data_IF_565550215809
#
_entry.id   IF_565550215809
#
_cell.length_a   1.000
_cell.length_b   1.000
_cell.length_c   1.000
_cell.angle_alpha   90.00
_cell.angle_beta   90.00
_cell.angle_gamma   90.00
#
_symmetry.space_group_name_H-M   'P 1'
#
loop_
_entity.id
_entity.type
_entity.pdbx_description
1 polymer ?
#
# COMPACT_ATOMS: atom_id res chain seq x y z
N UNK A 1 78.98 5.92 38.69
CA UNK A 1 79.86 6.63 37.90
C UNK A 1 79.58 6.19 36.34
N UNK A 2 79.07 7.00 35.48
CA UNK A 2 78.28 8.63 34.84
C UNK A 2 77.76 8.10 33.67
N UNK A 3 76.18 8.92 34.19
CA UNK A 3 76.07 9.81 33.27
C UNK A 3 76.73 9.85 32.00
N UNK A 4 76.01 9.36 31.13
CA UNK A 4 75.64 10.13 29.70
C UNK A 4 74.41 9.95 28.60
N UNK A 5 73.50 10.05 29.58
CA UNK A 5 71.92 10.17 28.67
C UNK A 5 71.59 11.70 28.53
N UNK A 6 72.15 11.81 27.44
CA UNK A 6 71.90 13.06 26.71
C UNK A 6 72.17 13.54 25.00
N UNK A 7 71.96 13.27 24.11
CA UNK A 7 72.14 13.94 22.70
C UNK A 7 72.89 12.83 22.16
N UNK A 8 71.85 11.86 21.45
CA UNK A 8 71.81 11.45 19.98
C UNK A 8 70.18 10.84 19.66
N UNK A 9 69.20 11.65 19.64
CA UNK A 9 68.05 10.93 19.01
C UNK A 9 67.89 10.46 18.17
N UNK A 10 67.27 9.13 18.23
CA UNK A 10 66.50 8.81 17.21
C UNK A 10 66.55 8.30 15.99
N UNK A 11 67.83 8.85 15.11
CA UNK A 11 68.34 8.27 13.89
C UNK A 11 69.85 8.22 13.88
N UNK A 12 70.18 7.18 14.11
CA UNK A 12 71.64 6.76 13.53
C UNK A 12 71.54 5.24 12.92
N UNK A 13 70.43 4.89 12.25
CA UNK A 13 70.27 4.14 11.37
C UNK A 13 71.59 3.89 10.06
N UNK A 14 73.13 2.89 10.62
CA UNK A 14 73.96 3.06 9.28
C UNK A 14 73.13 3.17 7.83
N UNK A 15 73.77 3.92 7.02
CA UNK A 15 73.32 3.77 5.75
C UNK A 15 72.85 2.94 5.03
N UNK A 16 73.27 1.74 5.23
CA UNK A 16 72.85 0.47 4.87
C UNK A 16 71.62 0.39 5.41
N UNK A 17 71.16 0.42 6.35
CA UNK A 17 70.08 0.53 7.19
C UNK A 17 68.72 1.54 6.76
N UNK A 18 69.06 2.81 6.12
CA UNK A 18 68.37 3.83 5.70
C UNK A 18 68.25 3.24 4.36
N UNK A 19 69.32 2.54 3.39
CA UNK A 19 69.23 1.95 1.80
C UNK A 19 68.22 1.18 2.16
N UNK A 20 68.26 0.08 3.06
CA UNK A 20 67.16 -1.16 2.96
C UNK A 20 65.63 -0.37 3.37
N UNK A 21 65.98 0.02 4.57
CA UNK A 21 64.45 0.99 4.14
C UNK A 21 63.45 1.90 3.53
N UNK A 22 64.80 2.87 2.71
CA UNK A 22 63.92 3.43 1.82
C UNK A 22 63.49 2.12 0.28
N UNK A 23 64.69 1.19 0.51
CA UNK A 23 64.36 0.10 -0.76
C UNK A 23 63.04 -0.52 -0.52
N UNK A 24 62.82 -0.76 0.65
CA UNK A 24 61.41 -1.25 1.39
C UNK A 24 60.36 -0.78 1.30
N UNK A 25 60.68 0.18 1.55
CA UNK A 25 58.99 1.09 1.70
C UNK A 25 58.94 1.91 -0.08
N UNK A 26 59.50 1.52 -0.84
CA UNK A 26 59.38 1.77 -2.39
C UNK A 26 59.00 0.66 -3.15
N UNK A 27 60.26 -0.65 -2.57
CA UNK A 27 59.27 -1.82 -3.52
C UNK A 27 57.99 -2.37 -2.96
N UNK A 28 57.92 -2.43 -1.82
CA UNK A 28 56.30 -2.94 -1.03
C UNK A 28 55.54 -2.49 -1.75
N UNK A 29 55.07 -1.04 -1.62
CA UNK A 29 54.04 -0.52 -2.47
C UNK A 29 53.68 -0.30 -3.92
N UNK A 30 54.75 -0.59 -4.58
CA UNK A 30 54.98 -0.83 -5.72
C UNK A 30 54.66 -2.62 -6.30
N UNK A 31 55.04 -3.09 -5.56
CA UNK A 31 55.34 -4.68 -5.70
C UNK A 31 53.43 -4.84 -5.09
N UNK A 32 52.86 -4.44 -4.24
CA UNK A 32 51.32 -4.14 -3.78
C UNK A 32 50.76 -3.73 -4.61
N UNK A 33 50.62 -2.57 -5.63
CA UNK A 33 50.10 -1.96 -6.93
C UNK A 33 50.38 -3.45 -7.80
N UNK A 34 51.30 -3.51 -7.99
CA UNK A 34 51.39 -4.33 -9.00
C UNK A 34 50.58 -5.94 -8.78
N UNK A 35 50.21 -6.39 -7.69
CA UNK A 35 49.68 -7.51 -7.16
C UNK A 35 48.45 -7.08 -7.39
N UNK A 36 47.77 -5.75 -6.83
CA UNK A 36 46.75 -5.23 -7.10
C UNK A 36 45.91 -4.97 -8.25
N UNK A 37 46.64 -5.05 -9.23
CA UNK A 37 46.50 -4.60 -10.48
C UNK A 37 46.17 -6.27 -11.46
N UNK A 38 47.16 -7.55 -10.73
CA UNK A 38 47.09 -8.51 -11.49
C UNK A 38 45.88 -9.04 -10.82
N UNK A 39 45.48 -8.59 -9.64
CA UNK A 39 44.01 -9.62 -9.19
C UNK A 39 42.87 -8.69 -9.29
N UNK A 40 42.74 -7.04 -9.60
CA UNK A 40 41.98 -6.10 -9.90
C UNK A 40 42.05 -6.54 -11.45
N UNK A 41 41.38 -7.08 -12.46
CA UNK A 41 41.12 -7.04 -13.68
C UNK A 41 41.20 -5.59 -14.74
N UNK A 42 41.73 -5.96 -15.65
CA UNK A 42 42.06 -5.03 -16.93
C UNK A 42 40.91 -4.06 -16.74
N UNK A 43 41.49 -2.57 -17.26
CA UNK A 43 40.74 -1.69 -17.61
C UNK A 43 40.03 -1.96 -18.82
N UNK A 44 38.88 -1.94 -19.23
CA UNK A 44 38.27 -2.06 -19.96
C UNK A 44 37.04 -3.43 -20.43
N UNK A 45 37.19 -3.76 -19.11
CA UNK A 45 35.90 -4.35 -18.71
C UNK A 45 34.29 -3.61 -18.62
N UNK A 46 34.46 -2.66 -18.27
CA UNK A 46 33.47 -1.74 -18.29
C UNK A 46 32.18 -1.51 -19.22
N UNK A 47 33.19 -2.18 -20.64
CA UNK A 47 32.62 -1.61 -22.12
C UNK A 47 32.34 -2.94 -22.38
N UNK A 48 32.15 -4.04 -21.97
CA UNK A 48 31.40 -5.25 -22.26
C UNK A 48 29.76 -5.45 -22.18
N UNK A 49 29.54 -6.30 -23.03
CA UNK A 49 28.00 -6.58 -23.57
C UNK A 49 27.40 -6.49 -21.95
N UNK A 50 27.99 -7.25 -21.04
CA UNK A 50 27.72 -7.28 -19.79
C UNK A 50 27.78 -5.71 -18.46
N UNK A 51 28.26 -4.97 -18.83
CA UNK A 51 28.82 -3.65 -18.17
C UNK A 51 27.50 -2.59 -19.14
N UNK A 52 26.78 -3.01 -20.20
CA UNK A 52 25.82 -2.34 -21.00
C UNK A 52 24.69 -2.54 -20.48
N UNK A 53 24.46 -3.90 -19.98
CA UNK A 53 23.34 -4.96 -19.60
C UNK A 53 22.64 -4.50 -18.14
N UNK A 54 23.48 -3.53 -17.19
CA UNK A 54 23.75 -3.14 -16.19
C UNK A 54 23.35 -1.69 -16.12
N UNK A 55 23.45 -1.17 -17.39
CA UNK A 55 23.49 0.94 -17.89
C UNK A 55 21.65 0.49 -17.96
N UNK A 56 21.49 -0.52 -18.40
CA UNK A 56 19.96 -0.80 -19.05
C UNK A 56 19.37 -1.24 -18.06
N UNK A 57 19.79 -1.65 -16.73
CA UNK A 57 18.86 -1.81 -15.88
C UNK A 57 17.57 -1.01 -15.48
N UNK A 58 16.49 -1.22 -15.05
CA UNK A 58 15.50 -0.14 -15.15
C UNK A 58 15.83 0.70 -13.31
N UNK A 59 16.44 2.05 -13.29
CA UNK A 59 16.72 2.67 -12.30
C UNK A 59 15.15 2.75 -11.15
N UNK A 60 14.29 1.38 -11.55
CA UNK A 60 13.19 1.01 -10.12
C UNK A 60 13.31 -0.39 -10.34
N UNK A 61 14.17 -0.96 -9.92
CA UNK A 61 13.98 -2.71 -9.33
C UNK A 61 13.01 -2.46 -8.37
N UNK A 62 11.79 -2.21 -8.34
CA UNK A 62 10.64 -3.15 -7.39
C UNK A 62 10.56 -4.67 -8.08
N UNK A 63 10.73 -5.14 -6.50
CA UNK A 63 11.00 -6.28 -7.23
C UNK A 63 9.29 -6.66 -6.88
N UNK A 64 8.61 -6.99 -8.32
CA UNK A 64 6.98 -6.99 -8.50
C UNK A 64 7.16 -8.64 -9.21
N UNK A 65 6.43 -9.60 -8.72
CA UNK A 65 6.17 -10.81 -8.84
C UNK A 65 4.86 -9.95 -9.83
N UNK A 66 5.07 -10.36 -11.25
CA UNK A 66 3.60 -10.21 -12.46
C UNK A 66 2.39 -9.29 -12.36
N UNK A 67 2.80 -8.24 -13.24
CA UNK A 67 1.34 -7.07 -13.47
C UNK A 67 0.47 -7.83 -14.46
N UNK A 68 -0.58 -7.93 -13.49
CA UNK A 68 -1.94 -8.02 -13.92
C UNK A 68 -2.64 -7.18 -13.36
N UNK A 69 -3.17 -5.67 -13.39
CA UNK A 69 -3.84 -5.02 -12.22
C UNK A 69 -3.70 -5.02 -11.09
N UNK A 70 -2.96 -3.47 -10.94
CA UNK A 70 -2.58 -2.71 -9.89
C UNK A 70 -2.98 -2.04 -8.58
N UNK A 71 -3.94 -3.57 -8.17
CA UNK A 71 -4.69 -3.36 -6.91
C UNK A 71 -3.20 -3.03 -5.96
N UNK A 72 -2.74 -2.06 -5.54
CA UNK A 72 -1.96 -1.69 -4.40
C UNK A 72 -1.73 -2.97 -3.45
N UNK A 73 -0.55 -3.74 -3.49
CA UNK A 73 -0.57 -4.65 -2.26
C UNK A 73 -0.81 -4.06 -1.12
N UNK A 74 -1.57 -4.38 -0.08
CA UNK A 74 -1.82 -3.66 1.12
C UNK A 74 -0.46 -3.75 2.04
N UNK A 75 0.14 -2.39 2.13
CA UNK A 75 1.22 -2.25 2.58
C UNK A 75 0.95 -2.69 4.20
N UNK A 76 2.28 -2.89 4.84
CA UNK A 76 1.96 -2.94 6.21
C UNK A 76 1.60 -2.09 7.30
N UNK A 77 1.29 -1.86 8.40
CA UNK A 77 1.00 -0.32 9.08
C UNK A 77 2.30 0.03 9.21
N UNK A 78 3.10 -0.36 9.26
CA UNK A 78 4.36 0.83 10.01
C UNK A 78 5.10 0.73 8.21
N UNK A 79 4.81 0.11 7.05
CA UNK A 79 5.23 1.01 6.12
C UNK A 79 4.18 2.16 5.61
N UNK A 80 3.04 1.95 5.98
CA UNK A 80 2.09 3.32 6.14
C UNK A 80 2.22 4.07 6.95
N UNK A 81 2.27 4.07 8.10
CA UNK A 81 3.12 4.76 8.72
C UNK A 81 4.50 5.74 8.62
N UNK A 82 5.37 4.90 8.36
CA UNK A 82 6.82 5.87 7.38
C UNK A 82 6.34 6.61 6.17
N UNK A 83 5.51 5.64 5.46
CA UNK A 83 5.31 6.37 3.95
C UNK A 83 4.34 8.21 3.85
N UNK A 84 4.08 8.42 5.16
CA UNK A 84 2.54 9.16 5.10
C UNK A 84 2.48 9.88 6.53
N UNK A 85 2.77 8.82 7.95
CA UNK A 85 2.47 9.71 8.76
C UNK A 85 3.84 10.07 9.91
N UNK A 86 4.84 9.34 9.35
CA UNK A 86 5.95 9.50 10.44
C UNK A 86 6.63 11.07 10.62
N UNK A 87 6.53 11.68 8.99
CA UNK A 87 7.10 13.27 9.26
C UNK A 87 6.06 14.18 9.96
N UNK A 88 4.88 14.09 10.45
CA UNK A 88 4.78 14.64 11.50
C UNK A 88 4.58 13.80 13.09
N UNK A 89 4.40 12.82 13.37
CA UNK A 89 4.27 11.66 14.55
C UNK A 89 5.49 11.61 14.79
N UNK A 90 6.47 11.69 14.39
CA UNK A 90 8.06 11.35 14.63
C UNK A 90 9.19 12.08 15.74
N UNK A 91 8.61 13.63 15.15
CA UNK A 91 8.86 14.65 15.93
C UNK A 91 8.11 15.20 16.56
N UNK A 92 6.48 14.89 16.64
CA UNK A 92 5.51 15.30 16.98
C UNK A 92 4.90 17.08 16.61
N UNK A 93 5.42 16.95 14.96
CA UNK A 93 5.21 18.32 14.56
C UNK A 93 3.82 19.03 14.82
N UNK A 94 3.47 20.33 14.85
CA UNK A 94 2.29 20.96 14.87
C UNK A 94 1.71 20.21 16.34
N UNK A 95 2.49 19.94 17.29
CA UNK A 95 1.02 19.12 18.13
C UNK A 95 0.89 17.89 17.92
N UNK A 96 1.12 17.37 17.18
CA UNK A 96 1.11 15.79 16.71
C UNK A 96 1.66 14.66 17.93
N UNK A 97 0.93 13.95 18.57
CA UNK A 97 1.47 13.10 19.80
C UNK A 97 2.48 12.35 19.20
N UNK A 98 3.19 12.15 19.96
CA UNK A 98 4.77 11.70 19.37
C UNK A 98 4.56 10.18 19.30
N UNK A 99 5.21 9.50 18.42
CA UNK A 99 5.13 8.00 18.49
C UNK A 99 6.11 7.43 19.43
N UNK A 100 5.64 6.54 20.57
CA UNK A 100 6.65 6.03 21.71
C UNK A 100 6.15 6.89 22.98
N UNK A 101 5.23 8.05 22.90
CA UNK A 101 5.14 9.08 23.91
C UNK A 101 4.18 8.04 25.08
N UNK A 102 4.59 7.35 25.45
CA UNK A 102 3.31 6.59 26.44
C UNK A 102 2.43 7.99 27.07
N UNK A 103 3.15 8.80 27.68
CA UNK A 103 2.33 10.13 28.66
C UNK A 103 1.47 11.02 27.38
N UNK A 104 1.69 11.02 26.32
CA UNK A 104 1.25 11.83 25.10
C UNK A 104 -0.18 11.37 24.84
N UNK A 105 -0.18 9.45 24.86
CA UNK A 105 -1.17 8.82 24.37
C UNK A 105 -1.78 8.13 24.73
N UNK A 106 -1.55 7.95 26.33
CA UNK A 106 -2.39 7.51 27.87
C UNK A 106 -4.22 7.91 27.33
N UNK A 107 -4.03 9.02 27.32
CA UNK A 107 -5.67 9.62 27.46
C UNK A 107 -6.02 9.88 26.24
N UNK A 108 -5.27 9.64 24.81
CA UNK A 108 -6.05 9.14 23.16
C UNK A 108 -6.55 7.69 23.57
N UNK A 109 -5.16 6.67 23.89
CA UNK A 109 -5.89 5.54 24.16
C UNK A 109 -7.00 4.68 24.95
N UNK A 110 -7.54 5.38 25.99
CA UNK A 110 -8.30 5.34 27.26
C UNK A 110 -9.87 5.58 26.54
N UNK A 111 -9.88 6.11 24.91
CA UNK A 111 -11.25 6.37 24.53
C UNK A 111 -11.54 4.95 23.75
N UNK A 112 -10.42 3.85 23.54
CA UNK A 112 -10.17 2.40 22.54
C UNK A 112 -10.28 2.99 21.25
N UNK A 113 -9.44 1.59 20.54
CA UNK A 113 -9.25 1.87 18.92
C UNK A 113 -9.66 2.53 18.22
N UNK A 114 -11.38 2.51 18.17
CA UNK A 114 -12.44 2.70 16.98
C UNK A 114 -12.76 4.48 17.04
N UNK A 115 -12.35 4.71 18.46
CA UNK A 115 -12.66 6.42 18.56
C UNK A 115 -11.41 6.97 18.14
N UNK A 116 -10.37 6.68 18.26
CA UNK A 116 -9.11 7.02 18.39
C UNK A 116 -8.73 7.15 16.93
N UNK A 117 -9.30 5.78 16.05
CA UNK A 117 -9.25 5.60 14.39
C UNK A 117 -10.25 6.91 14.12
N UNK A 118 -11.60 7.36 14.80
CA UNK A 118 -12.30 7.81 13.99
C UNK A 118 -12.22 9.45 13.98
N UNK A 119 -11.22 9.61 15.02
CA UNK A 119 -10.55 11.42 15.27
C UNK A 119 -9.84 11.62 14.30
N UNK A 120 -8.95 10.46 13.93
CA UNK A 120 -8.01 10.54 12.53
C UNK A 120 -8.45 10.33 11.28
N UNK A 121 -9.52 9.93 11.27
CA UNK A 121 -9.99 9.58 9.53
C UNK A 121 -10.97 10.96 9.51
N UNK A 122 -11.82 11.61 10.07
CA UNK A 122 -12.24 13.07 10.41
C UNK A 122 -11.16 14.02 10.32
N UNK A 123 -9.72 13.86 10.91
CA UNK A 123 -9.00 14.71 11.31
C UNK A 123 -8.84 15.67 11.72
N UNK A 124 -8.30 15.87 12.69
CA UNK A 124 -8.34 17.15 14.17
C UNK A 124 -7.01 17.76 14.21
N UNK A 125 -7.48 19.29 14.49
CA UNK A 125 -6.80 20.17 14.31
C UNK A 125 -5.65 20.48 13.41
N UNK A 126 -4.02 20.43 13.48
CA UNK A 126 -3.29 20.33 12.15
C UNK A 126 -3.25 18.97 11.54
N UNK A 127 -4.39 18.25 11.48
CA UNK A 127 -4.11 16.58 11.34
C UNK A 127 -4.95 16.33 10.10
N UNK A 128 -4.84 16.87 9.03
CA UNK A 128 -5.93 16.36 7.80
C UNK A 128 -6.83 15.07 8.15
N UNK A 129 -7.78 14.93 7.40
CA UNK A 129 -8.38 13.61 7.32
C UNK A 129 -7.62 12.29 7.22
N UNK A 130 -7.38 11.32 7.87
CA UNK A 130 -6.16 10.46 7.36
C UNK A 130 -5.46 10.61 7.38
N UNK A 131 -4.93 11.93 8.07
CA UNK A 131 -3.18 12.14 7.92
C UNK A 131 -2.93 12.78 6.28
N UNK A 132 -3.56 12.68 5.56
CA UNK A 132 -3.51 13.15 4.06
C UNK A 132 -3.45 11.86 3.37
N UNK A 133 -3.52 10.73 3.88
CA UNK A 133 -3.50 9.03 3.34
C UNK A 133 -4.41 9.46 2.13
N UNK A 134 -4.08 8.56 1.60
CA UNK A 134 -5.33 7.72 0.45
C UNK A 134 -5.63 6.34 0.97
N UNK A 135 -5.90 6.02 2.20
CA UNK A 135 -5.98 4.83 2.83
C UNK A 135 -7.99 4.53 3.26
N UNK A 136 -7.66 3.36 3.09
CA UNK A 136 -9.01 2.60 3.37
C UNK A 136 -9.69 2.76 4.90
N UNK A 137 -10.40 3.23 5.59
CA UNK A 137 -10.75 3.73 7.21
C UNK A 137 -10.03 2.04 7.57
N UNK A 138 -10.21 0.80 7.04
CA UNK A 138 -9.56 -0.30 7.76
C UNK A 138 -8.11 0.18 7.95
N UNK A 139 -7.38 0.25 6.52
CA UNK A 139 -6.28 0.73 6.81
C UNK A 139 -5.11 1.47 7.72
N UNK A 140 -6.35 2.48 7.43
CA UNK A 140 -5.78 3.87 8.81
C UNK A 140 -6.12 3.27 9.77
N UNK A 141 -7.19 2.45 10.39
CA UNK A 141 -7.64 1.85 12.02
C UNK A 141 -6.13 0.93 11.67
N UNK A 142 -6.04 0.21 11.21
CA UNK A 142 -4.70 -0.64 11.26
C UNK A 142 -3.67 0.40 11.47
N UNK A 143 -3.31 1.07 10.79
CA UNK A 143 -1.77 2.09 11.04
C UNK A 143 -2.01 2.44 12.47
N UNK A 144 -3.02 3.22 12.89
CA UNK A 144 -3.72 4.22 14.06
C UNK A 144 -3.51 2.80 15.61
N UNK A 145 -3.74 1.63 15.39
CA UNK A 145 -3.79 0.54 16.05
C UNK A 145 -2.00 0.10 16.22
N UNK A 146 -1.36 0.10 15.38
CA UNK A 146 0.16 -0.24 15.45
C UNK A 146 0.82 0.83 16.11
N UNK A 147 0.69 2.19 15.58
CA UNK A 147 1.42 3.59 16.02
C UNK A 147 0.84 3.39 17.97
N UNK A 148 -0.49 3.23 18.49
CA UNK A 148 -1.00 3.15 19.79
C UNK A 148 0.02 2.32 20.78
N UNK A 149 -0.08 1.13 19.64
CA UNK A 149 0.66 -0.36 20.35
C UNK A 149 2.56 0.27 20.79
N UNK A 150 2.99 1.08 19.46
CA UNK A 150 4.17 1.71 19.53
C UNK A 150 4.09 2.34 20.78
N UNK A 151 3.10 3.23 21.66
CA UNK A 151 2.84 3.94 22.37
C UNK A 151 2.44 3.80 23.27
N UNK A 152 1.93 2.36 23.86
CA UNK A 152 2.10 1.50 25.05
C UNK A 152 0.22 1.20 25.16
N UNK A 153 -0.06 0.84 23.89
CA UNK A 153 -1.92 0.24 23.75
C UNK A 153 -1.08 -0.99 23.63
N UNK A 154 -1.87 -2.11 23.87
CA UNK A 154 -2.69 -3.42 23.94
C UNK A 154 -3.34 -3.91 23.13
N UNK A 155 -3.79 -2.86 21.74
CA UNK A 155 -5.19 -3.18 20.71
C UNK A 155 -4.68 -4.76 19.90
N UNK A 156 -5.86 -4.96 19.57
CA UNK A 156 -5.68 -6.04 18.57
C UNK A 156 -5.93 -5.31 17.59
N UNK A 157 -4.50 -5.16 16.66
CA UNK A 157 -4.31 -4.53 15.12
C UNK A 157 -5.53 -5.86 14.06
N UNK A 158 -6.60 -4.62 13.67
CA UNK A 158 -7.11 -5.70 12.83
C UNK A 158 -6.21 -6.44 11.42
N UNK A 159 -6.44 -7.55 11.60
CA UNK A 159 -5.72 -8.16 10.47
C UNK A 159 -5.01 -7.90 9.42
N UNK A 160 -3.98 -7.95 9.10
CA UNK A 160 -3.69 -7.22 7.55
C UNK A 160 -4.65 -8.21 6.24
N UNK A 161 -5.32 -7.28 5.50
CA UNK A 161 -5.86 -8.55 4.19
C UNK A 161 -4.48 -9.49 3.92
N UNK A 162 -4.75 -10.68 4.71
CA UNK A 162 -3.66 -11.86 4.23
C UNK A 162 -3.97 -11.56 2.25
N UNK A 163 -2.79 -11.15 1.88
CA UNK A 163 -2.78 -12.01 0.71
C UNK A 163 -3.37 -12.99 0.41
N UNK A 164 -4.52 -13.25 0.13
CA UNK A 164 -4.89 -14.27 -0.18
C UNK A 164 -3.76 -15.03 -1.00
N UNK A 165 -3.44 -16.43 0.01
CA UNK A 165 -2.74 -17.13 -0.74
C UNK A 165 -3.51 -17.64 -2.07
N UNK A 166 -2.76 -17.38 -2.87
CA UNK A 166 -3.57 -17.43 -4.56
C UNK A 166 -3.87 -18.87 -4.08
N UNK A 167 -5.01 -19.31 -4.74
CA UNK A 167 -5.33 -20.65 -5.10
C UNK A 167 -4.27 -20.85 -6.14
N UNK A 168 -3.36 -21.54 -6.13
CA UNK A 168 -3.14 -22.12 -7.26
C UNK A 168 -3.27 -22.27 -8.43
N UNK A 169 -3.02 -21.52 -9.42
CA UNK A 169 -3.92 -21.70 -10.86
C UNK A 169 -4.20 -23.29 -10.70
N UNK A 170 -5.64 -23.52 -10.81
CA UNK A 170 -5.82 -24.71 -11.53
C UNK A 170 -5.16 -25.27 -12.63
N UNK A 171 -4.76 -26.08 -13.02
CA UNK A 171 -4.46 -26.52 -14.18
C UNK A 171 -5.25 -26.85 -14.94
N UNK A 172 -4.79 -26.46 -16.42
CA UNK A 172 -5.86 -26.45 -17.27
C UNK A 172 -6.32 -27.79 -17.10
N UNK A 173 -8.08 -28.29 -16.66
CA UNK A 173 -8.71 -29.67 -17.14
C UNK A 173 -8.29 -30.03 -18.80
N UNK A 174 -8.26 -31.40 -18.92
CA UNK A 174 -7.52 -31.84 -20.16
C UNK A 174 -9.42 -31.18 -21.06
N UNK A 175 -9.27 -31.64 -22.36
CA UNK A 175 -10.02 -30.97 -23.10
C UNK A 175 -11.22 -32.43 -22.91
N UNK A 176 -12.72 -32.38 -22.56
CA UNK A 176 -13.72 -33.18 -22.88
C UNK A 176 -13.90 -33.09 -24.46
N UNK A 177 -13.63 -34.50 -24.89
CA UNK A 177 -14.33 -35.09 -26.19
C UNK A 177 -16.14 -34.53 -26.38
N UNK A 178 -16.60 -34.66 -27.47
CA UNK A 178 -17.84 -34.34 -27.92
C UNK A 178 -18.84 -35.05 -27.46
N UNK A 179 -19.93 -34.42 -27.10
CA UNK A 179 -21.14 -35.91 -27.00
C UNK A 179 -22.46 -34.76 -27.76
N UNK A 180 -23.69 -35.76 -28.00
CA UNK A 180 -24.21 -35.39 -29.88
C UNK A 180 -25.47 -34.07 -29.54
N UNK A 181 -25.07 -33.92 -30.61
CA UNK A 181 -26.43 -32.96 -31.21
C UNK A 181 -28.17 -33.26 -30.58
N UNK A 182 -28.97 -31.88 -30.97
CA UNK A 182 -30.31 -32.03 -29.82
C UNK A 182 -31.51 -32.31 -29.86
N UNK A 183 -32.46 -32.94 -29.46
CA UNK A 183 -33.86 -32.53 -29.43
C UNK A 183 -34.41 -31.47 -28.94
N UNK A 184 -35.63 -30.95 -29.43
CA UNK A 184 -36.28 -30.03 -29.65
C UNK A 184 -37.17 -29.09 -28.00
N UNK A 185 -36.87 -28.38 -27.70
CA UNK A 185 -38.39 -27.50 -27.49
C UNK A 185 -39.38 -27.51 -26.02
N UNK A 186 -38.76 -27.30 -24.55
CA UNK A 186 -39.67 -26.27 -24.10
C UNK A 186 -39.11 -25.40 -23.34
N UNK A 187 -39.39 -24.19 -22.79
CA UNK A 187 -38.44 -23.33 -21.88
C UNK A 187 -38.54 -23.09 -20.50
N UNK A 188 -37.34 -22.98 -19.89
CA UNK A 188 -37.23 -22.90 -18.44
C UNK A 188 -35.73 -22.82 -17.53
N UNK A 189 -35.04 -21.69 -17.17
CA UNK A 189 -35.28 -20.92 -16.54
C UNK A 189 -33.86 -19.82 -16.74
N UNK A 190 -33.91 -18.77 -17.00
CA UNK A 190 -32.98 -17.67 -16.50
C UNK A 190 -31.59 -18.25 -16.03
N UNK A 191 -30.34 -17.99 -16.13
CA UNK A 191 -29.69 -18.74 -14.98
C UNK A 191 -29.37 -18.16 -13.82
N UNK A 192 -29.59 -18.67 -13.02
CA UNK A 192 -29.39 -18.04 -11.46
C UNK A 192 -28.75 -17.21 -11.32
N UNK A 193 -28.98 -15.90 -10.72
CA UNK A 193 -27.78 -14.70 -10.19
C UNK A 193 -27.21 -15.65 -9.52
N UNK A 194 -25.34 -15.45 -10.15
CA UNK A 194 -24.49 -15.20 -9.35
C UNK A 194 -24.69 -13.89 -7.78
N UNK A 195 -24.63 -15.32 -6.62
CA UNK A 195 -24.63 -14.32 -5.09
C UNK A 195 -24.43 -13.10 -5.17
N UNK A 196 -25.29 -11.93 -4.80
CA UNK A 196 -24.26 -10.65 -4.75
C UNK A 196 -23.18 -10.73 -3.66
N UNK A 197 -22.30 -10.00 -4.25
CA UNK A 197 -20.67 -9.87 -3.43
C UNK A 197 -21.26 -8.52 -2.22
N UNK A 198 -22.23 -9.31 -0.95
CA UNK A 198 -22.48 -8.54 0.33
C UNK A 198 -21.19 -8.08 1.08
N UNK A 199 -20.39 -6.97 0.22
CA UNK A 199 -18.78 -6.73 1.76
C UNK A 199 -19.67 -5.15 1.91
N UNK A 200 -19.65 -3.96 0.53
CA UNK A 200 -19.34 -2.75 0.78
C UNK A 200 -20.44 -1.92 0.64
N UNK A 201 -21.27 -2.40 -0.15
CA UNK A 201 -22.64 -1.38 -0.34
C UNK A 201 -23.39 -0.41 0.63
N UNK A 202 -23.41 -0.53 2.09
CA UNK A 202 -23.64 0.22 3.19
C UNK A 202 -22.65 1.33 2.89
N UNK A 203 -20.99 1.35 3.18
CA UNK A 203 -19.87 1.59 3.22
C UNK A 203 -20.13 2.43 1.84
N UNK A 204 -20.23 2.03 0.74
CA UNK A 204 -20.15 2.83 -0.30
C UNK A 204 -21.70 4.04 -0.80
N UNK A 205 -21.95 3.25 -0.12
CA UNK A 205 -23.56 4.52 0.19
C UNK A 205 -22.96 5.53 0.95
N UNK A 206 -22.86 5.28 1.90
CA UNK A 206 -22.94 6.27 3.35
C UNK A 206 -21.53 7.03 3.06
N UNK A 207 -20.57 6.82 1.96
CA UNK A 207 -19.40 7.60 1.19
C UNK A 207 -19.89 8.50 0.32
N UNK A 208 -20.74 8.55 -0.55
CA UNK A 208 -20.68 8.53 -1.76
C UNK A 208 -22.10 9.01 -2.68
N UNK A 209 -22.99 8.50 -1.39
CA UNK A 209 -24.42 8.31 -2.39
C UNK A 209 -25.46 8.97 -1.23
N UNK A 210 -25.27 9.24 -0.15
CA UNK A 210 -26.09 9.38 1.23
C UNK A 210 -26.46 10.76 1.14
N UNK A 211 -25.27 11.77 0.09
CA UNK A 211 -25.68 13.21 0.64
C UNK A 211 -26.75 13.72 -0.53
N UNK A 212 -26.91 12.93 -1.35
CA UNK A 212 -27.99 12.97 -2.52
C UNK A 212 -29.33 12.23 -1.86
N UNK A 213 -28.92 10.83 -1.67
CA UNK A 213 -30.11 10.11 -1.72
C UNK A 213 -30.37 9.89 0.06
N UNK A 214 -29.87 10.45 0.93
CA UNK A 214 -30.59 10.99 2.37
C UNK A 214 -31.93 11.72 1.83
N UNK A 215 -32.16 12.69 1.42
CA UNK A 215 -32.89 13.77 1.36
C UNK A 215 -33.92 13.95 0.35
N UNK A 216 -33.04 13.23 -0.97
CA UNK A 216 -33.37 13.50 -2.35
C UNK A 216 -33.18 14.72 -2.77
N UNK A 217 -31.77 15.14 -2.66
CA UNK A 217 -31.30 16.13 -3.37
C UNK A 217 -31.36 16.22 -4.84
N UNK A 218 -31.77 17.21 -5.40
CA UNK A 218 -31.72 17.46 -7.17
C UNK A 218 -33.00 16.31 -7.63
N UNK A 219 -33.86 16.21 -6.72
CA UNK A 219 -35.09 14.75 -7.34
C UNK A 219 -34.20 13.71 -6.70
N UNK A 220 -33.00 12.85 -6.20
CA UNK A 220 -32.37 11.36 -6.24
C UNK A 220 -33.71 10.57 -5.55
N UNK A 221 -33.90 9.49 -5.89
CA UNK A 221 -34.74 8.67 -5.14
C UNK A 221 -34.31 8.56 -3.63
N UNK A 222 -35.00 8.57 -2.70
CA UNK A 222 -34.66 8.85 -1.10
C UNK A 222 -34.68 7.17 -0.92
N UNK A 223 -33.64 7.19 -0.35
CA UNK A 223 -33.21 5.73 0.86
C UNK A 223 -34.30 5.37 1.26
N UNK A 224 -34.76 4.07 1.20
CA UNK A 224 -35.69 3.49 1.24
C UNK A 224 -37.31 3.80 1.37
N UNK A 225 -37.37 4.91 0.35
CA UNK A 225 -39.02 5.57 -0.41
C UNK A 225 -39.42 4.68 -1.45
N UNK A 226 -39.76 3.52 -0.90
CA UNK A 226 -40.90 2.37 -1.89
C UNK A 226 -41.23 3.23 -2.86
N UNK A 227 -41.84 4.03 -2.88
CA UNK A 227 -42.89 4.85 -4.07
C UNK A 227 -42.08 5.40 -4.88
N UNK A 228 -40.61 5.68 -4.45
CA UNK A 228 -39.42 6.68 -5.46
C UNK A 228 -38.93 5.12 -5.92
N UNK A 229 -38.74 4.55 -5.42
CA UNK A 229 -38.29 3.13 -5.86
C UNK A 229 -38.63 2.00 -6.86
N UNK A 230 -40.19 1.81 -6.48
CA UNK A 230 -41.06 0.92 -7.19
C UNK A 230 -40.75 0.78 -8.59
N UNK A 231 -41.23 1.90 -8.96
CA UNK A 231 -41.26 2.25 -10.67
C UNK A 231 -39.21 1.76 -11.17
N UNK A 232 -38.55 2.10 -10.77
CA UNK A 232 -36.59 2.53 -10.64
C UNK A 232 -36.76 0.39 -10.60
N UNK A 233 -37.07 -0.15 -10.14
CA UNK A 233 -36.72 -1.79 -9.82
C UNK A 233 -37.23 -2.06 -10.82
N UNK A 234 -38.30 -1.90 -11.72
CA UNK A 234 -38.71 -2.36 -12.75
C UNK A 234 -38.08 -2.46 -13.92
N UNK A 235 -36.91 -1.95 -14.19
CA UNK A 235 -35.50 -1.85 -14.56
C UNK A 235 -34.68 -2.82 -14.66
N UNK A 236 -34.46 -3.91 -13.16
CA UNK A 236 -33.82 -4.39 -12.60
C UNK A 236 -32.38 -4.17 -12.07
N UNK A 237 -31.54 -4.69 -11.04
CA UNK A 237 -30.16 -3.80 -10.65
C UNK A 237 -29.47 -3.58 -11.94
N UNK A 238 -29.16 -4.32 -12.72
CA UNK A 238 -27.97 -3.73 -13.74
C UNK A 238 -28.31 -2.32 -14.22
N UNK A 239 -29.88 -2.01 -14.54
CA UNK A 239 -29.78 -0.80 -15.43
C UNK A 239 -29.83 0.02 -14.25
N UNK A 240 -30.22 -0.36 -13.08
CA UNK A 240 -29.59 0.72 -12.21
C UNK A 240 -28.36 1.09 -11.77
N UNK A 241 -27.67 -0.11 -11.98
CA UNK A 241 -26.17 -0.12 -11.65
C UNK A 241 -25.34 0.70 -12.80
N UNK A 242 -25.77 0.53 -14.18
CA UNK A 242 -25.71 1.21 -15.47
C UNK A 242 -25.57 2.93 -15.43
N UNK A 243 -26.59 3.19 -14.54
CA UNK A 243 -27.06 4.22 -14.56
C UNK A 243 -26.34 5.19 -13.76
N UNK A 244 -25.79 4.49 -12.44
CA UNK A 244 -24.81 5.13 -11.25
C UNK A 244 -23.59 5.06 -11.65
N UNK A 245 -23.12 4.24 -12.69
CA UNK A 245 -21.35 4.14 -13.07
C UNK A 245 -21.35 5.26 -14.00
N UNK A 246 -22.27 4.99 -14.73
CA UNK A 246 -22.48 6.34 -16.26
C UNK A 246 -23.00 7.84 -15.39
N UNK A 247 -23.54 8.28 -14.43
CA UNK A 247 -24.48 9.06 -13.92
C UNK A 247 -25.64 9.04 -14.78
N UNK A 248 -26.73 9.87 -14.36
CA UNK A 248 -27.88 10.15 -14.82
C UNK A 248 -28.25 11.24 -14.35
N UNK A 249 -28.75 12.70 -15.42
CA UNK A 249 -29.54 13.77 -14.81
C UNK A 249 -28.18 14.35 -14.11
N UNK A 250 -28.90 14.89 -13.08
CA UNK A 250 -27.96 15.67 -11.85
C UNK A 250 -27.37 14.73 -10.41
N UNK A 251 -27.31 13.09 -11.31
CA UNK A 251 -26.46 12.39 -10.42
C UNK A 251 -25.23 12.43 -11.22
N UNK A 252 -24.27 12.43 -10.17
CA UNK A 252 -22.71 12.64 -11.27
C UNK A 252 -22.63 11.00 -11.50
N UNK A 253 -21.47 10.29 -12.35
CA UNK A 253 -21.16 9.45 -12.35
C UNK A 253 -20.33 8.44 -11.04
N UNK A 254 -20.77 7.87 -11.00
CA UNK A 254 -20.06 6.65 -9.74
C UNK A 254 -20.45 7.99 -8.43
N UNK A 255 -21.28 8.51 -8.11
CA UNK A 255 -21.80 9.16 -6.96
C UNK A 255 -20.60 10.17 -6.64
N UNK A 256 -20.14 10.36 -7.81
CA UNK A 256 -18.56 12.01 -7.89
C UNK A 256 -17.79 11.55 -7.45
N UNK A 257 -17.64 10.02 -7.35
CA UNK A 257 -16.24 9.65 -7.22
C UNK A 257 -15.62 8.43 -7.84
N UNK A 258 -15.22 9.04 -9.15
CA UNK A 258 -14.59 7.79 -10.43
C UNK A 258 -13.83 6.82 -9.71
N UNK A 259 -13.01 6.93 -8.88
CA UNK A 259 -12.52 6.07 -8.09
C UNK A 259 -12.58 4.65 -7.57
N UNK A 260 -14.17 4.71 -7.39
CA UNK A 260 -15.15 3.74 -6.61
C UNK A 260 -15.36 2.28 -7.73
N UNK A 261 -14.28 0.82 -7.10
CA UNK A 261 -15.04 0.38 -8.14
C UNK A 261 -16.53 -0.28 -8.39
N UNK A 262 -16.51 -0.98 -9.93
CA UNK A 262 -18.11 -0.43 -10.62
C UNK A 262 -18.32 -1.93 -9.41
N UNK A 263 -17.88 -2.82 -8.91
CA UNK A 263 -18.75 -3.97 -8.18
C UNK A 263 -18.97 -3.09 -6.98
N UNK A 264 -18.27 -2.02 -6.44
CA UNK A 264 -19.12 -1.33 -4.79
C UNK A 264 -20.09 -0.48 -5.19
N UNK A 265 -20.09 -0.14 -6.95
CA UNK A 265 -21.23 0.47 -6.87
C UNK A 265 -22.99 -0.08 -7.23
N UNK A 266 -22.05 -1.31 -7.58
CA UNK A 266 -23.40 -2.31 -7.63
C UNK A 266 -23.67 -2.58 -6.32
N UNK A 267 -22.58 -2.96 -5.64
CA UNK A 267 -23.21 -3.61 -4.13
C UNK A 267 -24.01 -1.89 -3.43
N UNK A 268 -23.72 -0.82 -3.69
CA UNK A 268 -24.24 0.29 -3.05
C UNK A 268 -25.70 0.12 -3.32
N UNK A 269 -26.16 0.17 -5.25
CA UNK A 269 -27.20 0.15 -5.45
C UNK A 269 -27.60 -0.55 -4.94
N UNK A 270 -27.39 -2.32 -4.91
CA UNK A 270 -28.39 -3.48 -4.45
C UNK A 270 -28.80 -2.98 -2.88
N UNK A 271 -27.57 -2.39 -1.92
CA UNK A 271 -28.75 -2.01 -0.63
C UNK A 271 -29.38 -0.95 -0.53
N UNK A 272 -29.11 0.25 -1.95
CA UNK A 272 -29.89 1.10 -1.74
C UNK A 272 -31.76 0.64 -1.76
N UNK A 273 -31.82 -0.32 -3.06
CA UNK A 273 -32.87 -1.41 -3.75
C UNK A 273 -33.63 -2.37 -2.55
N UNK A 274 -32.42 -2.76 -2.04
CA UNK A 274 -33.30 -3.83 -0.82
C UNK A 274 -33.46 -3.34 0.21
N UNK A 275 -33.23 -1.83 0.62
CA UNK A 275 -34.16 -0.71 1.86
C UNK A 275 -35.95 -0.74 1.36
N UNK A 276 -35.32 -0.50 -0.06
CA UNK A 276 -36.67 0.19 -0.52
C UNK A 276 -37.96 -0.89 -1.45
N UNK A 277 -37.75 -2.24 -0.73
CA UNK A 277 -38.93 -3.24 -1.05
C UNK A 277 -39.87 -3.44 0.13
#
# INVERSE_FOLDING_TARGET
MAEQNEACGGLCASPAVIGLALAAALVVPVAGFFAARLVGGAPGSDLGEEAALKRIQPMAQVSLAGSAGGTKAARGSEENYKATCAACHDAGVAGAPKTGDKAAWAARIGGGLEKLAASGIKGKGAMPPKGGADLSDADFTRVVAWLANKSGAGFKEPAAPKAEAAAAPAAPAPAAAPAPTPTAAAPAPAPAAAAPAAGNGKKTYDMACVACHAAGVAGAPKFGDKAAWGPRLGGGLDALTASAIKGKGAMPPKGGNTSIPDADIRAAVEYMAGAAK
#
